data_IF_340998596943
#
_entry.id   IF_340998596943
#
_cell.length_a   1.000
_cell.length_b   1.000
_cell.length_c   1.000
_cell.angle_alpha   90.00
_cell.angle_beta   90.00
_cell.angle_gamma   90.00
#
_symmetry.space_group_name_H-M   'P 1'
#
loop_
_entity.id
_entity.type
_entity.pdbx_description
1 polymer ?
#
# COMPACT_ATOMS: atom_id res chain seq x y z
N UNK A 1 8.51 -17.98 -9.16
CA UNK A 1 7.84 -18.36 -7.74
C UNK A 1 8.18 -20.63 -8.04
N UNK A 2 8.60 -20.58 -7.01
CA UNK A 2 8.18 -22.56 -7.35
C UNK A 2 6.97 -22.71 -6.91
N UNK A 3 6.11 -23.85 -7.30
CA UNK A 3 5.59 -24.52 -6.48
C UNK A 3 5.96 -26.13 -6.38
N UNK A 4 6.05 -26.42 -5.04
CA UNK A 4 6.30 -27.93 -5.10
C UNK A 4 5.48 -28.72 -5.36
N UNK A 5 5.23 -30.01 -5.36
CA UNK A 5 4.49 -30.91 -5.78
C UNK A 5 3.55 -31.53 -4.83
N UNK A 6 4.33 -31.16 -3.40
CA UNK A 6 3.25 -31.09 -1.45
C UNK A 6 2.67 -29.85 -1.62
N UNK A 7 2.57 -28.84 -2.53
CA UNK A 7 1.79 -27.22 -2.15
C UNK A 7 2.27 -26.44 -1.52
N UNK A 8 3.80 -26.66 -1.20
CA UNK A 8 4.47 -25.67 -0.59
C UNK A 8 4.99 -24.74 -1.71
N UNK A 9 4.63 -23.17 -1.82
CA UNK A 9 5.16 -22.43 -2.93
C UNK A 9 6.39 -21.53 -1.88
N UNK A 10 7.73 -21.20 -2.77
CA UNK A 10 8.37 -20.60 -2.64
C UNK A 10 8.92 -19.46 -3.30
N UNK A 11 9.09 -18.06 -2.99
CA UNK A 11 8.81 -16.97 -3.62
C UNK A 11 10.63 -16.33 -3.67
N UNK A 12 11.10 -15.74 -4.45
CA UNK A 12 12.43 -15.96 -4.71
C UNK A 12 12.65 -14.03 -4.86
N UNK A 13 11.06 -13.55 -5.30
CA UNK A 13 11.13 -12.15 -5.71
C UNK A 13 11.15 -11.45 -4.64
N UNK A 14 11.82 -10.41 -4.65
CA UNK A 14 11.44 -9.56 -3.31
C UNK A 14 11.70 -9.27 -2.21
N UNK A 15 12.58 -10.12 -1.73
CA UNK A 15 13.47 -10.37 -0.58
C UNK A 15 14.43 -9.02 -0.10
N UNK A 16 14.64 -7.80 -1.11
CA UNK A 16 15.43 -6.97 -0.83
C UNK A 16 14.83 -5.95 0.39
N UNK A 17 15.13 -5.61 1.31
CA UNK A 17 14.61 -4.52 2.44
C UNK A 17 15.60 -3.13 2.56
N UNK A 18 14.94 -2.18 2.75
CA UNK A 18 15.58 -0.53 2.91
C UNK A 18 15.38 -0.51 4.54
N UNK A 19 16.43 0.32 4.90
CA UNK A 19 16.77 0.66 6.37
C UNK A 19 15.35 1.85 6.16
N UNK A 20 14.99 2.27 7.20
CA UNK A 20 14.12 3.70 7.83
C UNK A 20 15.12 4.30 7.61
N UNK A 21 14.56 5.71 7.98
CA UNK A 21 15.79 7.02 7.95
C UNK A 21 14.61 7.85 8.65
N UNK A 22 14.93 7.59 10.16
CA UNK A 22 14.22 8.43 11.27
C UNK A 22 14.41 9.46 11.50
N UNK A 23 15.74 10.10 11.19
CA UNK A 23 16.68 10.65 12.06
C UNK A 23 17.71 11.62 11.24
N UNK A 24 17.40 11.28 9.72
CA UNK A 24 18.60 11.61 9.10
C UNK A 24 18.43 12.98 8.19
N UNK A 25 19.20 14.07 8.94
CA UNK A 25 19.38 15.30 8.91
C UNK A 25 19.30 15.68 7.62
N UNK A 26 20.15 14.86 6.67
CA UNK A 26 20.27 15.41 5.29
C UNK A 26 19.56 14.61 4.16
N UNK A 27 18.43 13.79 4.47
CA UNK A 27 17.89 13.05 3.98
C UNK A 27 16.39 14.26 3.57
N UNK A 28 16.16 14.38 2.27
CA UNK A 28 15.15 14.71 1.90
C UNK A 28 13.82 14.38 2.61
N UNK A 29 14.06 13.42 2.58
CA UNK A 29 12.28 12.34 2.85
C UNK A 29 13.08 11.57 4.22
N UNK A 30 12.05 12.07 5.51
CA UNK A 30 12.44 10.91 7.13
C UNK A 30 11.35 9.81 6.38
N UNK A 31 11.66 8.59 7.42
CA UNK A 31 11.10 7.54 7.01
C UNK A 31 10.97 7.02 8.37
N UNK A 32 9.99 5.99 9.21
CA UNK A 32 9.88 5.08 10.08
C UNK A 32 8.85 4.12 9.71
N UNK A 33 9.44 3.07 10.58
CA UNK A 33 8.58 1.93 10.80
C UNK A 33 7.29 1.78 11.38
N UNK A 34 6.33 1.60 11.97
CA UNK A 34 5.16 1.52 13.04
C UNK A 34 4.15 0.32 12.92
N UNK A 35 4.24 -0.20 13.57
CA UNK A 35 3.10 -1.26 13.66
C UNK A 35 2.13 -0.40 14.52
N UNK A 36 0.52 -0.81 13.74
CA UNK A 36 -0.63 0.17 14.32
C UNK A 36 -1.63 -1.63 14.50
N UNK A 37 -1.05 -2.52 14.22
CA UNK A 37 -1.51 -3.24 15.07
C UNK A 37 -1.46 -4.65 15.83
N UNK A 38 -0.89 -4.39 16.91
CA UNK A 38 -0.07 -5.54 17.60
C UNK A 38 -0.32 -7.01 17.48
N UNK A 39 -2.31 -7.12 17.61
CA UNK A 39 -3.40 -8.76 17.82
C UNK A 39 -3.04 -9.46 15.96
N UNK A 40 -2.63 -8.19 14.83
CA UNK A 40 -3.11 -8.71 13.69
C UNK A 40 -1.25 -8.76 13.03
N UNK A 41 -0.62 -7.94 13.71
CA UNK A 41 1.12 -8.21 13.17
C UNK A 41 0.88 -7.20 11.73
N UNK A 42 0.21 -5.89 12.10
CA UNK A 42 0.32 -5.05 10.96
C UNK A 42 0.68 -3.52 10.87
N UNK A 43 2.01 -3.16 10.07
CA UNK A 43 2.50 -2.53 9.88
C UNK A 43 2.55 -1.75 8.50
N UNK A 44 3.05 -0.40 8.70
CA UNK A 44 3.32 0.15 7.32
C UNK A 44 4.45 1.24 7.94
N UNK A 45 5.11 1.69 6.83
CA UNK A 45 6.28 2.73 6.22
C UNK A 45 5.77 3.91 6.15
N UNK A 46 5.99 4.69 7.03
CA UNK A 46 5.33 6.69 7.09
C UNK A 46 6.50 7.10 6.56
N UNK A 47 6.42 7.67 5.70
CA UNK A 47 7.33 9.17 4.77
C UNK A 47 6.57 10.39 5.06
N UNK A 48 7.61 11.11 5.54
CA UNK A 48 7.48 12.70 5.85
C UNK A 48 8.89 13.90 5.03
N UNK A 49 8.04 14.31 4.30
CA UNK A 49 9.46 15.78 3.70
C UNK A 49 9.78 16.25 4.94
N UNK A 50 11.65 16.13 4.58
CA UNK A 50 11.78 17.49 5.53
C UNK A 50 11.73 18.69 5.72
N UNK A 51 11.20 19.10 4.55
CA UNK A 51 10.99 20.69 4.98
C UNK A 51 9.62 20.77 5.79
N UNK A 52 9.08 19.56 5.75
CA UNK A 52 7.77 19.99 6.90
C UNK A 52 7.82 19.71 8.13
N UNK A 53 9.33 19.43 8.72
CA UNK A 53 9.64 19.16 10.14
C UNK A 53 9.83 20.49 10.36
N UNK A 54 10.76 21.56 10.00
CA UNK A 54 11.18 23.09 9.58
C UNK A 54 10.04 23.62 9.70
N UNK A 55 9.28 23.72 8.93
CA UNK A 55 7.94 24.82 9.07
C UNK A 55 6.83 23.75 8.72
N UNK A 56 6.11 23.67 10.11
CA UNK A 56 4.93 22.66 10.74
C UNK A 56 3.77 23.29 9.37
N UNK A 57 3.36 22.29 8.45
CA UNK A 57 2.29 22.86 7.87
C UNK A 57 1.64 21.40 7.49
N UNK A 58 0.22 21.14 7.77
CA UNK A 58 -0.44 20.28 7.24
C UNK A 58 0.12 19.59 5.49
N UNK A 59 0.02 19.06 5.13
CA UNK A 59 -0.12 18.55 3.65
C UNK A 59 -0.59 17.52 3.25
N UNK A 60 -0.92 17.16 2.18
CA UNK A 60 -2.02 16.14 1.11
C UNK A 60 -1.31 14.85 2.36
N UNK A 61 -2.56 13.77 2.15
CA UNK A 61 -2.12 12.46 3.08
C UNK A 61 -1.88 11.15 1.54
N UNK A 62 -1.05 10.17 1.25
CA UNK A 62 -1.30 9.28 0.25
C UNK A 62 -1.09 8.56 1.26
N UNK A 63 -2.14 6.85 1.16
CA UNK A 63 -2.38 5.68 1.44
C UNK A 63 -1.52 5.10 0.37
N UNK A 64 -0.65 4.29 0.18
CA UNK A 64 0.32 3.87 -0.64
C UNK A 64 0.37 2.35 -0.25
N UNK A 65 -0.31 1.31 -1.42
CA UNK A 65 -0.15 0.40 -1.56
C UNK A 65 0.92 -0.57 -2.31
N UNK A 66 1.86 -1.56 -2.03
CA UNK A 66 2.65 -1.87 -3.09
C UNK A 66 2.46 -2.75 -3.94
N UNK A 67 3.30 -3.42 -5.11
CA UNK A 67 2.59 -4.38 -6.17
C UNK A 67 3.36 -5.50 -5.70
N UNK A 68 3.46 -6.37 -6.70
CA UNK A 68 4.18 -7.59 -5.92
C UNK A 68 2.68 -9.36 -5.93
N UNK A 69 2.03 -8.36 -6.93
CA UNK A 69 0.77 -9.45 -7.49
C UNK A 69 0.10 -10.20 -6.02
N UNK A 70 -0.03 -9.57 -5.22
CA UNK A 70 -0.16 -10.31 -3.98
C UNK A 70 0.78 -10.99 -3.08
N UNK A 71 1.73 -11.55 -3.73
CA UNK A 71 2.32 -13.11 -3.28
C UNK A 71 3.90 -12.05 -2.75
N UNK A 72 4.50 -10.80 -2.85
CA UNK A 72 5.67 -10.98 -2.31
C UNK A 72 5.89 -9.29 -2.37
N UNK A 73 7.17 -8.73 -2.04
CA UNK A 73 7.67 -7.84 -1.68
C UNK A 73 6.75 -7.10 -0.45
N UNK A 74 7.28 -5.82 0.02
CA UNK A 74 6.79 -5.29 1.43
C UNK A 74 6.49 -3.65 1.36
N UNK A 75 6.20 -3.02 1.80
CA UNK A 75 6.36 -1.31 2.07
C UNK A 75 7.53 -1.14 2.69
N UNK A 76 8.29 -2.05 3.16
CA UNK A 76 9.98 -2.25 3.37
C UNK A 76 11.11 -2.28 2.02
N UNK A 77 10.64 -3.07 1.01
CA UNK A 77 11.27 -3.35 -0.09
C UNK A 77 11.83 -2.25 -0.66
N UNK A 78 13.48 -2.47 -1.28
CA UNK A 78 14.13 -1.02 -1.26
C UNK A 78 13.55 -0.60 -2.70
N UNK A 79 12.55 -1.10 -3.09
CA UNK A 79 12.47 -0.61 -4.49
C UNK A 79 10.88 -0.02 -4.30
N UNK A 80 10.51 -0.13 -3.43
CA UNK A 80 9.07 0.72 -3.09
C UNK A 80 9.63 1.99 -2.05
N UNK A 81 10.71 1.22 -1.42
CA UNK A 81 11.42 2.55 -0.49
C UNK A 81 12.06 3.55 -1.36
N UNK A 82 12.49 3.73 -2.30
CA UNK A 82 13.06 4.23 -3.47
C UNK A 82 11.91 5.20 -4.29
N UNK A 83 11.22 4.16 -4.52
CA UNK A 83 9.76 5.18 -5.28
C UNK A 83 9.38 5.80 -4.46
N UNK A 84 8.91 5.73 -3.42
CA UNK A 84 7.79 6.38 -2.33
C UNK A 84 9.03 7.60 -1.53
N UNK A 85 10.39 7.57 -1.33
CA UNK A 85 11.19 8.76 -1.20
C UNK A 85 11.16 9.79 -2.51
N UNK A 86 11.52 8.94 -3.59
CA UNK A 86 11.18 10.43 -4.81
C UNK A 86 9.61 10.60 -4.98
N UNK A 87 8.68 9.91 -4.75
CA UNK A 87 7.13 10.71 -4.75
C UNK A 87 6.99 11.68 -3.53
N UNK A 88 7.36 11.59 -2.32
CA UNK A 88 7.02 12.04 -1.37
C UNK A 88 7.86 13.27 -1.22
N UNK A 89 9.47 13.64 -1.90
CA UNK A 89 9.90 14.41 -1.90
C UNK A 89 8.92 15.54 -3.19
N UNK A 90 9.08 14.87 -4.28
CA UNK A 90 8.19 15.81 -5.36
C UNK A 90 6.94 16.02 -5.23
N UNK A 91 5.77 15.51 -4.48
CA UNK A 91 4.48 15.58 -4.52
C UNK A 91 4.22 16.28 -3.41
N UNK A 92 5.22 16.33 -2.78
CA UNK A 92 4.89 16.96 -0.96
C UNK A 92 4.06 16.39 0.05
N UNK A 93 4.03 15.08 0.15
CA UNK A 93 2.67 14.56 0.49
C UNK A 93 3.35 13.32 1.85
N UNK A 94 2.91 13.63 2.85
CA UNK A 94 2.65 12.65 3.76
C UNK A 94 2.15 11.27 3.25
N UNK A 95 3.09 10.05 3.20
CA UNK A 95 2.88 8.73 2.56
C UNK A 95 3.12 8.18 3.70
N UNK A 96 1.58 7.08 3.89
CA UNK A 96 1.65 6.17 5.16
C UNK A 96 1.53 4.54 3.65
N UNK A 97 2.80 4.45 3.69
CA UNK A 97 3.08 2.83 3.05
C UNK A 97 2.43 1.42 3.79
N UNK A 98 1.45 0.55 2.92
CA UNK A 98 0.73 -0.01 4.27
C UNK A 98 1.51 -1.60 3.57
N UNK A 99 2.37 -2.04 4.70
CA UNK A 99 2.62 -3.35 4.53
C UNK A 99 1.25 -4.64 4.63
N UNK A 100 0.54 -4.93 3.71
CA UNK A 100 -0.37 -6.02 3.66
C UNK A 100 0.19 -7.23 3.46
N UNK A 101 -0.89 -7.84 3.89
CA UNK A 101 -0.57 -9.55 4.40
C UNK A 101 -0.65 -10.00 2.69
N UNK A 102 0.62 -11.12 2.62
CA UNK A 102 0.74 -12.02 1.52
C UNK A 102 -0.19 -13.14 1.59
N UNK A 103 -0.58 -13.39 0.16
CA UNK A 103 -0.99 -14.69 -0.07
C UNK A 103 0.14 -15.38 -0.58
N UNK A 104 0.37 -17.13 -0.71
CA UNK A 104 -0.49 -18.44 -0.32
C UNK A 104 -1.04 -17.96 0.97
N UNK A 105 -0.08 -17.45 2.36
CA UNK A 105 0.22 -18.03 3.44
C UNK A 105 -0.96 -17.34 4.40
N UNK A 106 -1.52 -15.82 3.52
CA UNK A 106 -2.97 -15.78 3.60
C UNK A 106 -3.50 -15.15 2.84
N UNK A 107 -4.85 -15.86 2.02
CA UNK A 107 -4.90 -15.85 0.80
C UNK A 107 -6.23 -14.37 0.74
N UNK A 108 -6.49 -13.77 -0.76
CA UNK A 108 -7.92 -12.78 -0.69
C UNK A 108 -9.04 -13.94 -0.33
N UNK A 109 -9.58 -12.71 0.51
CA UNK A 109 -9.41 -11.19 0.48
C UNK A 109 -9.19 -10.65 1.69
N UNK A 110 -7.94 -11.45 2.41
CA UNK A 110 -7.32 -10.83 3.87
C UNK A 110 -6.68 -9.50 3.62
N UNK A 111 -5.70 -9.28 2.55
CA UNK A 111 -5.35 -8.67 1.77
C UNK A 111 -5.88 -7.39 1.96
N UNK A 112 -7.17 -7.09 1.01
CA UNK A 112 -8.12 -6.04 1.44
C UNK A 112 -8.62 -5.87 2.34
N UNK A 113 -8.91 -6.70 3.71
CA UNK A 113 -9.61 -6.28 4.94
C UNK A 113 -8.40 -5.97 5.89
N UNK A 114 -7.32 -6.02 5.50
CA UNK A 114 -6.12 -5.51 6.12
C UNK A 114 -5.70 -4.37 5.78
N UNK A 115 -5.67 -4.13 4.84
CA UNK A 115 -5.48 -2.90 3.97
C UNK A 115 -7.01 -1.64 4.62
N UNK A 116 -7.85 -2.10 4.47
CA UNK A 116 -8.78 -1.60 5.38
C UNK A 116 -8.64 -1.09 6.56
N UNK A 117 -7.99 -2.47 7.83
CA UNK A 117 -7.54 -1.71 9.00
C UNK A 117 -6.37 -0.36 8.63
N UNK A 118 -5.42 -0.47 7.83
CA UNK A 118 -4.37 0.03 8.06
C UNK A 118 -5.39 1.94 7.25
N UNK A 119 -6.15 1.82 6.64
CA UNK A 119 -6.85 3.07 6.03
C UNK A 119 -7.88 3.13 7.47
N UNK A 120 -9.13 2.67 8.19
CA UNK A 120 -9.62 3.27 9.10
C UNK A 120 -8.21 3.72 10.71
N UNK A 121 -7.51 3.42 10.41
CA UNK A 121 -5.86 3.58 11.49
C UNK A 121 -5.26 4.86 11.06
N UNK A 122 -5.22 4.88 9.68
CA UNK A 122 -4.72 6.02 8.79
C UNK A 122 -5.83 7.19 9.85
N UNK A 123 -6.94 7.26 9.26
CA UNK A 123 -8.22 8.12 9.43
C UNK A 123 -8.78 8.57 10.67
N UNK A 124 -7.84 7.44 12.13
CA UNK A 124 -8.05 7.61 13.07
C UNK A 124 -7.36 9.44 13.82
N UNK A 125 -6.64 9.58 13.32
CA UNK A 125 -5.78 10.76 13.85
C UNK A 125 -6.14 12.04 12.89
N UNK A 126 -7.52 12.09 12.18
CA UNK A 126 -8.11 13.17 12.01
C UNK A 126 -8.30 14.45 13.10
N UNK A 127 -8.65 13.75 14.00
CA UNK A 127 -9.15 14.87 14.93
C UNK A 127 -8.04 15.15 15.97
N UNK A 128 -6.72 14.57 15.01
CA UNK A 128 -5.40 15.34 16.22
C UNK A 128 -5.21 14.08 17.47
N UNK A 129 -5.91 13.34 17.77
CA UNK A 129 -5.61 12.44 19.19
C UNK A 129 -5.66 11.10 18.91
N UNK A 130 -4.51 10.32 17.39
CA UNK A 130 -4.44 9.58 17.15
C UNK A 130 -2.88 9.18 17.96
N UNK A 131 -2.37 8.01 17.75
CA UNK A 131 -1.40 7.46 18.33
C UNK A 131 -0.04 7.95 17.93
N UNK A 132 -0.01 7.99 16.05
CA UNK A 132 1.21 8.62 15.75
C UNK A 132 1.34 9.98 15.32
N UNK A 133 2.15 10.73 15.80
CA UNK A 133 2.50 12.06 16.09
C UNK A 133 2.68 12.50 14.31
N UNK A 134 3.28 11.87 13.47
CA UNK A 134 3.33 12.38 12.07
C UNK A 134 1.98 12.52 11.29
N UNK A 135 0.82 11.95 11.41
CA UNK A 135 0.02 11.98 10.87
C UNK A 135 -1.35 12.61 11.92
N UNK A 136 -0.97 13.14 12.99
CA UNK A 136 -1.98 14.01 13.53
C UNK A 136 -1.12 15.55 13.46
N UNK A 137 -0.14 15.89 13.51
CA UNK A 137 0.86 17.22 13.37
C UNK A 137 1.06 17.47 12.04
N UNK A 138 0.62 16.58 11.03
CA UNK A 138 1.69 16.95 9.49
C UNK A 138 0.48 16.18 8.59
N UNK A 139 -0.46 15.68 8.69
CA UNK A 139 -1.13 15.20 7.83
C UNK A 139 -2.81 15.84 7.39
N UNK A 140 -3.14 16.51 6.38
CA UNK A 140 -3.95 16.92 5.70
C UNK A 140 -4.73 15.90 5.90
N UNK A 141 -5.49 15.63 6.42
CA UNK A 141 -7.50 14.90 6.40
C UNK A 141 -8.37 15.84 5.25
N UNK A 142 -8.08 16.77 5.12
CA UNK A 142 -9.06 17.20 3.67
C UNK A 142 -9.07 17.01 2.24
N UNK A 143 -7.39 16.62 2.19
CA UNK A 143 -6.55 16.16 1.20
C UNK A 143 -5.99 14.66 1.14
N UNK A 144 -6.62 13.40 0.89
CA UNK A 144 -6.55 12.19 1.00
C UNK A 144 -6.32 11.54 -0.21
N UNK A 145 -5.52 11.21 -0.55
CA UNK A 145 -5.02 10.17 -2.13
C UNK A 145 -4.71 8.86 -1.52
N UNK A 146 -5.31 7.89 -2.60
CA UNK A 146 -5.13 6.61 -2.35
C UNK A 146 -4.19 5.95 -3.63
N UNK A 147 -3.37 5.19 -3.49
CA UNK A 147 -2.76 5.13 -4.62
C UNK A 147 -1.75 3.44 -4.72
N UNK A 148 -1.34 3.07 -5.61
CA UNK A 148 -0.30 2.05 -5.68
C UNK A 148 -0.23 1.29 -6.74
N UNK A 149 0.58 0.33 -7.22
CA UNK A 149 0.96 -0.07 -8.35
C UNK A 149 0.46 -2.04 -8.57
N UNK A 150 0.45 -2.20 -9.20
CA UNK A 150 -0.09 -3.01 -9.69
C UNK A 150 -0.99 -3.79 -8.88
N UNK A 151 -0.80 -5.05 -8.48
CA UNK A 151 -1.62 -5.42 -6.90
C UNK A 151 -1.90 -4.60 -6.03
N UNK A 152 -0.97 -3.54 -5.46
CA UNK A 152 -1.28 -2.68 -5.03
C UNK A 152 -2.54 -1.43 -4.94
N UNK A 153 -2.71 -1.07 -7.11
CA UNK A 153 -3.52 -0.40 -6.97
C UNK A 153 -4.56 -1.28 -7.47
N UNK A 154 -4.61 -2.54 -7.46
CA UNK A 154 -6.27 -3.03 -6.91
C UNK A 154 -6.78 -3.06 -6.13
N UNK A 155 -6.09 -2.88 -5.07
CA UNK A 155 -6.53 -2.77 -3.40
C UNK A 155 -6.75 -1.29 -3.29
N UNK A 156 -5.62 -0.13 -3.93
CA UNK A 156 -6.28 0.92 -3.98
C UNK A 156 -7.30 1.55 -4.33
N UNK A 157 -8.17 0.74 -5.55
CA UNK A 157 -9.35 0.97 -6.25
C UNK A 157 -10.25 0.24 -6.04
N UNK A 158 -10.47 -1.11 -4.82
CA UNK A 158 -11.31 -1.52 -3.89
C UNK A 158 -11.40 -0.44 -2.33
N UNK A 159 -10.47 -0.15 -1.99
CA UNK A 159 -10.57 0.58 -0.77
C UNK A 159 -10.99 1.44 -1.23
N UNK A 160 -10.75 2.81 -2.00
CA UNK A 160 -11.64 3.40 -2.58
C UNK A 160 -13.58 3.68 -2.68
N UNK A 161 -13.70 2.40 -3.19
CA UNK A 161 -14.69 2.42 -3.26
C UNK A 161 -15.52 2.09 -2.10
N UNK A 162 -14.60 1.14 -1.37
CA UNK A 162 -15.35 0.76 0.20
C UNK A 162 -15.39 2.04 0.84
N UNK A 163 -14.69 3.15 0.85
CA UNK A 163 -14.55 4.71 1.91
C UNK A 163 -15.60 4.97 1.09
N UNK A 164 -16.07 4.89 0.26
CA UNK A 164 -17.37 5.94 -0.45
C UNK A 164 -19.08 5.26 -0.71
N UNK A 165 -19.01 4.04 0.15
CA UNK A 165 -19.76 3.10 0.86
C UNK A 165 -20.10 3.07 2.22
N UNK A 166 -19.07 2.77 3.42
CA UNK A 166 -18.76 2.64 4.08
C UNK A 166 -18.44 3.68 5.34
N UNK A 167 -18.36 4.91 4.41
CA UNK A 167 -17.88 6.26 5.14
C UNK A 167 -17.34 5.79 6.36
N UNK A 168 -16.13 5.46 6.89
CA UNK A 168 -16.02 5.09 7.80
C UNK A 168 -15.13 6.00 9.08
N UNK A 169 -15.17 7.42 8.61
CA UNK A 169 -15.28 8.43 9.48
C UNK A 169 -15.98 9.86 8.81
N UNK A 170 -16.80 10.23 9.25
CA UNK A 170 -17.57 11.18 8.67
C UNK A 170 -16.85 12.23 8.30
N UNK A 171 -16.61 13.08 7.09
CA UNK A 171 -16.05 14.40 6.62
C UNK A 171 -14.21 13.81 6.04
N UNK A 172 -14.15 12.80 5.96
CA UNK A 172 -12.92 12.83 5.15
C UNK A 172 -13.64 11.95 3.81
N UNK A 173 -12.81 12.61 2.79
CA UNK A 173 -13.43 12.04 1.22
C UNK A 173 -11.86 11.31 0.77
N UNK A 174 -11.71 10.87 -0.55
CA UNK A 174 -10.90 10.46 -1.09
C UNK A 174 -10.70 11.42 -2.25
N UNK A 175 -9.67 11.91 -2.43
CA UNK A 175 -9.82 13.19 -3.51
C UNK A 175 -8.85 12.83 -4.95
N UNK A 176 -8.11 11.94 -5.03
CA UNK A 176 -7.44 10.83 -5.58
C UNK A 176 -7.47 9.87 -5.89
N UNK A 177 -7.31 9.14 -7.13
CA UNK A 177 -6.88 7.42 -6.90
C UNK A 177 -5.45 7.77 -7.74
N UNK A 178 -4.26 7.07 -7.58
CA UNK A 178 -2.82 7.14 -8.32
C UNK A 178 -2.54 5.14 -8.65
N UNK A 179 -3.36 5.07 -9.83
CA UNK A 179 -3.67 3.37 -9.93
C UNK A 179 -2.35 3.31 -11.32
N UNK A 180 -0.91 2.81 -10.35
CA UNK A 180 -0.08 2.59 -11.80
C UNK A 180 -0.04 0.82 -12.42
N UNK A 181 -0.23 0.87 -13.47
CA UNK A 181 -0.75 -0.23 -13.94
C UNK A 181 -1.42 -1.53 -13.31
N UNK A 182 -2.76 -1.22 -12.96
CA UNK A 182 -3.52 -1.91 -12.14
C UNK A 182 -3.30 -3.40 -12.30
N UNK A 183 -3.50 -4.37 -11.64
CA UNK A 183 -3.84 -5.34 -12.04
C UNK A 183 -5.18 -5.87 -11.68
N UNK A 184 -5.57 -6.00 -12.68
CA UNK A 184 -7.24 -6.23 -13.37
C UNK A 184 -7.29 -7.41 -13.99
N UNK A 185 -7.94 -8.45 -13.94
CA UNK A 185 -8.39 -9.73 -15.06
C UNK A 185 -9.45 -10.14 -15.10
N UNK A 186 -9.76 -10.71 -16.02
CA UNK A 186 -11.17 -11.88 -15.60
C UNK A 186 -11.05 -13.00 -16.85
N UNK A 187 -11.68 -13.35 -17.05
CA UNK A 187 -11.72 -14.85 -17.59
C UNK A 187 -11.88 -14.71 -19.10
N UNK A 188 -12.74 -13.57 -18.95
CA UNK A 188 -13.04 -13.20 -21.07
C UNK A 188 -12.15 -11.65 -20.86
N UNK A 189 -10.68 -11.54 -21.54
CA UNK A 189 -9.99 -10.51 -21.96
C UNK A 189 -10.78 -9.37 -23.09
N UNK A 190 -10.35 -8.43 -22.09
CA UNK A 190 -11.51 -7.40 -22.49
C UNK A 190 -10.09 -6.65 -24.00
N UNK A 191 -10.57 -6.12 -25.00
CA UNK A 191 -10.11 -5.20 -25.36
C UNK A 191 -8.62 -5.60 -26.18
N UNK A 192 -7.47 -4.81 -25.80
CA UNK A 192 -6.04 -4.75 -25.74
C UNK A 192 -5.54 -6.13 -25.11
N UNK A 193 -6.03 -6.84 -23.75
CA UNK A 193 -5.41 -7.67 -23.04
C UNK A 193 -4.51 -9.15 -23.64
N UNK A 194 -5.12 -8.82 -24.86
CA UNK A 194 -4.49 -10.03 -25.92
C UNK A 194 -3.25 -9.99 -25.92
N UNK A 195 -1.89 -9.02 -25.92
CA UNK A 195 -1.03 -8.44 -26.47
C UNK A 195 -0.22 -9.67 -25.52
N UNK A 196 -0.28 -9.85 -24.43
CA UNK A 196 0.99 -10.72 -23.74
C UNK A 196 0.02 -12.00 -23.07
N UNK A 197 0.05 -12.98 -23.82
CA UNK A 197 -0.16 -14.37 -23.61
C UNK A 197 0.58 -15.38 -22.82
N UNK A 198 1.76 -14.95 -22.67
CA UNK A 198 2.52 -15.65 -21.72
C UNK A 198 2.26 -15.34 -20.28
N UNK A 199 2.47 -13.73 -20.12
CA UNK A 199 2.02 -12.63 -18.87
C UNK A 199 0.40 -13.24 -18.19
N UNK A 200 -0.37 -13.12 -19.02
CA UNK A 200 -1.56 -13.67 -19.27
C UNK A 200 -1.56 -15.25 -17.83
N UNK A 201 -1.15 -15.53 -19.05
CA UNK A 201 -1.08 -17.60 -18.15
C UNK A 201 -0.44 -17.53 -17.01
N UNK A 202 0.78 -16.55 -16.97
CA UNK A 202 1.17 -16.90 -15.54
C UNK A 202 -0.06 -16.30 -14.66
N UNK A 203 -0.29 -15.32 -14.75
CA UNK A 203 -0.96 -14.62 -13.66
C UNK A 203 -2.19 -15.34 -13.53
N UNK A 204 -2.64 -16.19 -14.50
CA UNK A 204 -4.17 -17.26 -14.44
C UNK A 204 -3.84 -18.29 -13.04
N UNK A 205 -2.92 -18.68 -13.60
CA UNK A 205 -1.62 -19.75 -12.90
C UNK A 205 -1.63 -19.74 -11.44
N UNK A 206 -1.16 -18.18 -11.29
CA UNK A 206 -0.75 -17.78 -10.02
C UNK A 206 -2.41 -17.38 -9.19
N UNK A 207 -3.18 -16.90 -9.96
CA UNK A 207 -4.73 -16.63 -9.25
C UNK A 207 -5.15 -17.78 -8.03
N UNK A 208 -5.29 -18.74 -8.62
CA UNK A 208 -5.48 -19.86 -7.48
C UNK A 208 -5.05 -19.99 -6.62
N UNK A 209 -3.15 -19.96 -6.19
CA UNK A 209 -3.33 -19.72 -5.00
C UNK A 209 -3.64 -18.08 -4.08
N UNK A 210 -3.87 -16.84 -4.88
CA UNK A 210 -4.08 -16.05 -4.34
C UNK A 210 -5.62 -15.93 -4.26
N UNK A 211 -6.35 -16.37 -4.47
CA UNK A 211 -7.62 -16.75 -4.21
C UNK A 211 -8.25 -18.13 -4.80
N UNK A 212 -7.91 -18.95 -3.74
CA UNK A 212 -8.74 -20.09 -3.99
C UNK A 212 -10.11 -20.85 -4.02
N UNK A 213 -10.83 -19.73 -3.64
CA UNK A 213 -12.16 -19.77 -3.77
C UNK A 213 -12.84 -19.50 -5.37
N UNK A 214 -11.86 -19.19 -6.35
CA UNK A 214 -11.96 -18.27 -7.49
C UNK A 214 -12.72 -19.33 -8.45
#
# INVERSE_FOLDING_TARGET
>A
MIVYKNGTIQIFIGQDFASQSPTDLTAEVHSKDITFSQKYNLSARIYLPAQTTYKPRKIPLLIYFHGGGFFTKSAFSSSYHNHLNRLVAKARVLAVSVNYILAPEKPLPIAYQYSWLALKWSFSHSKGNGPEPWLTKYADFGNVYLGGDSAGANIAHNMAIRVGLENPVPGIKIDGLFLNCPYFLGKRTIGNETGDAYALNQMQRLWVYGYPKS
#
